data_IF_585264767717
#
_entry.id   IF_585264767717
#
_cell.length_a   1.000
_cell.length_b   1.000
_cell.length_c   1.000
_cell.angle_alpha   90.00
_cell.angle_beta   90.00
_cell.angle_gamma   90.00
#
_symmetry.space_group_name_H-M   'P 1'
#
loop_
_entity.id
_entity.type
_entity.pdbx_description
1 polymer ?
#
# COMPACT_ATOMS: atom_id res chain seq x y z
N UNK A 1 3.65 0.98 10.26
CA UNK A 1 3.34 0.35 9.78
C UNK A 1 4.30 -0.68 8.96
N UNK A 2 3.34 -1.73 8.45
CA UNK A 2 3.94 -2.85 7.91
C UNK A 2 3.32 -3.20 6.56
N UNK A 3 4.40 -2.85 5.38
CA UNK A 3 3.74 -3.46 4.12
C UNK A 3 4.15 -4.82 3.61
N UNK A 4 3.07 -5.66 3.49
CA UNK A 4 3.06 -7.44 3.28
C UNK A 4 2.79 -7.56 1.49
N UNK A 5 3.05 -8.33 0.63
CA UNK A 5 2.21 -8.64 -0.89
C UNK A 5 2.60 -9.47 -1.68
N UNK A 6 2.36 -10.43 -2.49
CA UNK A 6 1.90 -11.13 -3.24
C UNK A 6 2.53 -10.49 -4.41
N UNK A 7 2.46 -11.71 -5.41
CA UNK A 7 2.86 -11.02 -6.50
C UNK A 7 2.19 -10.08 -7.31
N UNK A 8 0.80 -9.94 -6.66
CA UNK A 8 -0.37 -8.91 -7.70
C UNK A 8 -1.39 -8.09 -6.44
N UNK A 9 -0.68 -8.34 -5.48
CA UNK A 9 -1.84 -7.40 -4.37
C UNK A 9 -0.34 -6.82 -3.40
N UNK A 10 -0.69 -5.82 -3.03
CA UNK A 10 0.08 -5.40 -1.77
C UNK A 10 -1.33 -5.12 -0.28
N UNK A 11 -0.93 -5.08 0.53
CA UNK A 11 -1.21 -4.32 2.17
C UNK A 11 -0.44 -3.86 2.65
N UNK A 12 -1.14 -2.45 3.34
CA UNK A 12 -0.59 -1.45 4.02
C UNK A 12 -0.86 -1.59 5.48
N UNK A 13 -0.80 -2.06 6.62
CA UNK A 13 -1.08 -2.47 8.08
C UNK A 13 -0.49 -0.89 8.98
N UNK A 14 -1.45 -0.01 8.99
CA UNK A 14 -1.21 1.19 9.70
C UNK A 14 -0.70 1.18 11.00
N UNK A 15 -1.05 -0.30 11.42
CA UNK A 15 -0.53 -0.51 13.11
C UNK A 15 -1.52 0.00 14.06
N UNK A 16 -2.73 0.30 13.82
CA UNK A 16 -4.08 0.67 14.68
C UNK A 16 -5.14 0.48 14.17
N UNK A 17 -5.07 -1.17 13.28
CA UNK A 17 -6.44 -1.85 13.27
C UNK A 17 -6.89 -1.73 11.53
N UNK A 18 -6.22 -0.45 10.59
CA UNK A 18 -6.48 -0.44 9.34
C UNK A 18 -5.75 -0.86 8.93
N UNK A 19 -6.38 -1.31 7.90
CA UNK A 19 -5.84 -2.17 6.59
C UNK A 19 -6.21 -1.76 5.45
N UNK A 20 -5.34 -1.22 4.79
CA UNK A 20 -5.64 -0.88 2.72
C UNK A 20 -4.80 -1.81 2.12
N UNK A 21 -5.41 -2.57 1.17
CA UNK A 21 -5.08 -3.26 0.26
C UNK A 21 -4.79 -2.44 -1.12
N UNK A 22 -4.02 -2.91 -1.79
CA UNK A 22 -4.44 -2.36 -3.40
C UNK A 22 -3.71 -3.17 -4.33
N UNK A 23 -4.13 -3.46 -5.85
CA UNK A 23 -4.13 -4.05 -6.65
C UNK A 23 -2.29 -3.84 -7.17
N UNK A 24 -1.62 -4.22 -8.10
CA UNK A 24 -0.32 -4.32 -8.29
C UNK A 24 0.76 -4.91 -8.92
N UNK A 25 1.89 -5.06 -9.50
CA UNK A 25 2.52 -6.21 -9.35
C UNK A 25 3.95 -6.11 -9.09
N UNK A 26 4.61 -7.33 -8.44
CA UNK A 26 5.85 -7.93 -8.65
C UNK A 26 6.93 -7.55 -9.74
N UNK A 27 7.61 -6.65 -10.21
CA UNK A 27 8.71 -6.75 -10.94
C UNK A 27 9.83 -7.00 -10.62
N UNK A 28 10.79 -6.92 -11.48
CA UNK A 28 12.06 -7.96 -11.82
C UNK A 28 12.92 -6.30 -10.94
N UNK A 29 14.06 -6.96 -10.16
CA UNK A 29 14.80 -6.16 -9.11
C UNK A 29 14.27 -5.27 -8.14
N UNK A 30 13.61 -6.56 -6.94
CA UNK A 30 12.67 -5.72 -5.73
C UNK A 30 11.76 -4.61 -5.89
N UNK A 31 11.18 -4.44 -7.54
CA UNK A 31 10.20 -3.23 -7.48
C UNK A 31 8.80 -3.86 -7.44
N UNK A 32 8.08 -3.08 -6.76
CA UNK A 32 6.74 -3.75 -7.10
C UNK A 32 5.76 -2.03 -7.20
N UNK A 33 4.97 -2.10 -8.69
CA UNK A 33 4.11 -1.04 -8.76
C UNK A 33 2.75 -1.32 -7.96
N UNK A 34 2.21 0.02 -7.36
CA UNK A 34 1.15 -0.11 -6.95
C UNK A 34 0.07 1.10 -8.10
N UNK A 35 -0.69 0.09 -8.11
CA UNK A 35 -1.84 0.53 -8.64
C UNK A 35 -2.50 1.66 -7.86
N UNK A 36 -2.25 3.04 -7.84
CA UNK A 36 -3.03 3.97 -6.93
C UNK A 36 -4.53 4.00 -6.83
N UNK A 37 -5.30 4.12 -8.03
CA UNK A 37 -6.57 3.39 -8.28
C UNK A 37 -7.77 2.81 -7.71
N UNK A 38 -6.54 1.93 -7.55
CA UNK A 38 -7.16 0.27 -6.62
C UNK A 38 -6.98 0.43 -5.20
N UNK A 39 -6.84 1.44 -4.83
CA UNK A 39 -6.61 1.97 -3.27
C UNK A 39 -7.87 2.53 -2.95
N UNK A 40 -8.90 1.79 -2.66
CA UNK A 40 -9.95 2.32 -2.43
C UNK A 40 -11.31 2.13 -1.33
N UNK A 41 -10.65 0.86 -0.46
CA UNK A 41 -11.57 0.69 0.41
C UNK A 41 -10.75 0.28 1.41
N UNK A 42 -11.08 0.39 2.97
CA UNK A 42 -10.34 -0.56 3.55
C UNK A 42 -10.61 -1.85 3.88
N UNK A 43 -9.61 -2.70 4.43
CA UNK A 43 -10.06 -4.17 4.70
C UNK A 43 -11.30 -4.19 5.69
N UNK A 44 -11.80 -5.30 6.27
CA UNK A 44 -12.53 -5.38 7.33
C UNK A 44 -11.91 -5.18 8.24
N UNK A 45 -12.52 -4.85 9.72
CA UNK A 45 -14.28 -4.35 9.61
C UNK A 45 -14.12 -3.48 9.06
N UNK A 46 -14.12 -2.15 8.69
CA UNK A 46 -13.54 -1.03 8.53
C UNK A 46 -13.68 -0.75 6.63
N UNK A 47 -14.63 -1.87 5.98
CA UNK A 47 -14.81 -1.50 4.70
C UNK A 47 -15.90 -0.44 4.45
N UNK A 48 -16.71 -0.51 5.12
CA UNK A 48 -18.17 0.73 5.23
C UNK A 48 -17.53 2.19 5.23
N UNK A 49 -15.96 2.37 5.89
CA UNK A 49 -15.37 3.65 5.95
C UNK A 49 -15.04 4.35 4.74
N UNK A 50 -15.14 5.50 3.89
CA UNK A 50 -14.72 6.29 3.17
C UNK A 50 -12.67 6.27 3.54
N UNK A 51 -11.99 6.26 2.39
CA UNK A 51 -10.47 6.77 2.74
C UNK A 51 -10.66 7.62 1.44
N UNK A 52 -10.27 8.77 2.07
CA UNK A 52 -9.80 10.13 1.48
C UNK A 52 -8.60 10.25 0.47
N UNK A 53 -8.77 10.83 -0.71
CA UNK A 53 -7.84 10.92 -1.16
C UNK A 53 -6.50 11.27 -0.30
N UNK A 54 -6.43 12.66 0.59
CA UNK A 54 -5.64 13.19 1.90
C UNK A 54 -4.90 11.55 2.20
N UNK A 55 -5.61 10.38 2.62
CA UNK A 55 -5.16 9.53 3.76
C UNK A 55 -4.58 8.59 2.46
N UNK A 56 -5.34 8.17 1.22
CA UNK A 56 -3.85 7.72 0.51
C UNK A 56 -2.62 8.20 0.39
N UNK A 57 -2.70 9.81 0.07
CA UNK A 57 -1.29 10.26 -0.02
C UNK A 57 -0.49 9.94 1.37
N UNK A 58 -1.07 10.16 2.60
CA UNK A 58 -0.25 10.43 3.51
C UNK A 58 0.46 8.87 3.90
N UNK A 59 -0.20 7.86 3.17
CA UNK A 59 -0.13 5.95 3.29
C UNK A 59 1.38 6.07 2.13
N UNK A 60 1.30 6.49 1.03
CA UNK A 60 2.02 6.69 0.47
C UNK A 60 3.40 7.80 0.75
N UNK A 61 3.33 8.39 1.30
CA UNK A 61 4.69 9.10 2.31
C UNK A 61 5.27 8.58 3.21
N UNK A 62 4.55 7.60 3.72
CA UNK A 62 5.12 6.87 4.61
C UNK A 62 5.37 5.93 4.33
N UNK A 63 5.11 5.23 2.99
CA UNK A 63 5.44 3.97 2.59
C UNK A 63 6.75 4.47 2.05
N UNK A 64 7.09 5.45 0.87
CA UNK A 64 8.26 5.71 0.44
C UNK A 64 9.27 6.12 1.60
N UNK A 65 8.82 6.85 2.90
CA UNK A 65 10.06 7.40 3.78
C UNK A 65 10.54 5.93 4.53
N UNK A 66 9.59 4.34 4.28
CA UNK A 66 10.39 3.04 4.87
C UNK A 66 11.01 2.70 3.81
N UNK A 67 11.22 3.02 2.49
CA UNK A 67 12.21 2.13 1.50
C UNK A 67 13.82 2.49 2.13
N UNK A 68 14.42 1.41 1.55
CA UNK A 68 16.02 1.06 1.72
C UNK A 68 16.40 0.32 0.56
N UNK A 69 18.02 0.19 0.79
CA UNK A 69 18.33 -0.99 -0.51
C UNK A 69 18.19 -1.85 0.12
N UNK A 70 17.55 -2.77 1.33
CA UNK A 70 17.15 -4.13 1.63
C UNK A 70 15.70 -4.31 1.57
N UNK A 71 14.82 -3.49 1.45
CA UNK A 71 13.23 -3.64 0.95
C UNK A 71 13.48 -3.18 0.13
N UNK A 72 11.68 -3.97 -0.47
CA UNK A 72 11.09 -3.73 -2.18
C UNK A 72 10.69 -2.21 -2.39
N UNK A 73 11.10 -1.65 -3.26
CA UNK A 73 10.70 -0.30 -3.49
C UNK A 73 9.29 -0.23 -4.29
N UNK A 74 8.72 1.02 -3.93
CA UNK A 74 7.39 0.92 -4.35
C UNK A 74 7.36 2.07 -5.47
N UNK A 75 6.86 2.13 -6.66
CA UNK A 75 6.36 2.70 -7.63
C UNK A 75 4.84 3.16 -7.36
N UNK A 76 3.96 4.24 -7.40
CA UNK A 76 2.44 3.95 -7.46
C UNK A 76 2.40 4.80 -8.61
N UNK A 77 1.57 4.32 -9.55
CA UNK A 77 0.95 4.55 -10.85
C UNK A 77 -0.59 5.36 -11.02
#
# INVERSE_FOLDING_TARGET
MKITGTRSTITFDLENGFLLKAQGELLINKKFVVYKDSMTHWEPPHENLPITPREIDNIINIAKKMESDQTIRLDFI
#
